data_IF_324408224350
#
_entry.id   IF_324408224350
#
_cell.length_a   1.000
_cell.length_b   1.000
_cell.length_c   1.000
_cell.angle_alpha   90.00
_cell.angle_beta   90.00
_cell.angle_gamma   90.00
#
_symmetry.space_group_name_H-M   'P 1'
#
loop_
_entity.id
_entity.type
_entity.pdbx_description
1 polymer ?
#
# COMPACT_ATOMS: atom_id res chain seq x y z
N UNK A 1 -38.72 13.02 20.74
CA UNK A 1 -38.62 12.20 19.50
C UNK A 1 -37.23 11.96 18.80
N UNK A 2 -36.16 11.35 18.96
CA UNK A 2 -34.42 10.99 17.91
C UNK A 2 -35.29 10.14 16.71
N UNK A 3 -35.41 11.12 15.47
CA UNK A 3 -35.75 10.79 14.69
C UNK A 3 -34.87 9.44 13.94
N UNK A 4 -34.90 8.41 13.37
CA UNK A 4 -34.27 7.19 13.17
C UNK A 4 -33.56 7.93 12.58
N UNK A 5 -31.73 7.96 12.29
CA UNK A 5 -30.69 8.30 11.59
C UNK A 5 -30.37 7.80 10.61
N UNK A 6 -31.11 6.33 9.85
CA UNK A 6 -31.34 6.18 9.01
C UNK A 6 -32.56 6.31 8.21
N UNK A 7 -32.55 6.59 6.94
CA UNK A 7 -33.63 6.42 6.42
C UNK A 7 -34.02 5.29 6.37
N UNK A 8 -35.66 5.10 5.74
CA UNK A 8 -36.58 4.09 5.88
C UNK A 8 -35.88 3.44 4.02
N UNK A 9 -35.61 4.05 3.33
CA UNK A 9 -35.88 4.50 2.04
C UNK A 9 -34.67 5.32 1.78
N UNK A 10 -33.74 5.11 0.70
CA UNK A 10 -32.57 5.60 0.05
C UNK A 10 -32.94 6.07 -1.64
N UNK A 11 -33.55 6.82 -2.33
CA UNK A 11 -34.77 7.34 -3.01
C UNK A 11 -33.76 8.03 -3.91
N UNK A 12 -33.03 8.75 -3.63
CA UNK A 12 -32.16 9.68 -4.67
C UNK A 12 -31.41 9.11 -5.24
N UNK A 13 -31.77 9.14 -6.41
CA UNK A 13 -30.92 8.86 -7.50
C UNK A 13 -29.70 9.97 -7.86
N UNK A 14 -30.21 10.97 -7.75
CA UNK A 14 -28.90 12.09 -7.96
C UNK A 14 -28.12 11.40 -6.61
N UNK A 15 -28.32 11.13 -5.52
CA UNK A 15 -27.14 10.73 -4.50
C UNK A 15 -26.41 9.50 -4.63
N UNK A 16 -27.01 8.90 -5.27
CA UNK A 16 -26.69 7.62 -5.48
C UNK A 16 -25.67 7.75 -7.00
N UNK A 17 -25.96 8.76 -7.60
CA UNK A 17 -24.98 9.28 -8.94
C UNK A 17 -23.79 9.95 -8.50
N UNK A 18 -23.71 11.03 -7.56
CA UNK A 18 -22.56 11.45 -6.74
C UNK A 18 -21.60 10.37 -5.95
N UNK A 19 -22.53 9.88 -5.43
CA UNK A 19 -21.76 8.70 -4.42
C UNK A 19 -20.91 7.56 -5.43
N UNK A 20 -21.04 7.49 -6.75
CA UNK A 20 -20.80 6.53 -7.84
C UNK A 20 -19.54 7.20 -8.39
N UNK A 21 -20.03 8.56 -8.83
CA UNK A 21 -18.58 9.36 -9.70
C UNK A 21 -17.43 9.62 -8.61
N UNK A 22 -17.74 10.24 -7.49
CA UNK A 22 -16.91 10.12 -6.50
C UNK A 22 -16.12 8.51 -6.41
N UNK A 23 -16.53 7.84 -6.11
CA UNK A 23 -15.60 6.43 -6.11
C UNK A 23 -15.03 6.08 -7.25
N UNK A 24 -15.60 6.22 -8.93
CA UNK A 24 -15.10 5.83 -9.71
C UNK A 24 -13.87 6.68 -10.00
N UNK A 25 -13.78 8.19 -8.91
CA UNK A 25 -13.03 9.03 -9.28
C UNK A 25 -11.90 8.67 -8.31
N UNK A 26 -12.06 7.82 -7.12
CA UNK A 26 -11.17 7.72 -6.34
C UNK A 26 -10.36 6.37 -7.05
N UNK A 27 -11.21 5.82 -7.39
CA UNK A 27 -10.48 4.06 -7.99
C UNK A 27 -9.99 4.34 -9.51
N UNK A 28 -10.19 5.72 -10.20
CA UNK A 28 -9.21 6.25 -11.51
C UNK A 28 -7.89 6.83 -10.36
N UNK A 29 -8.07 7.19 -9.32
CA UNK A 29 -6.76 7.65 -8.51
C UNK A 29 -5.60 6.67 -8.07
N UNK A 30 -6.29 5.36 -7.55
CA UNK A 30 -5.97 4.33 -7.05
C UNK A 30 -5.17 3.92 -7.99
N UNK A 31 -5.64 3.75 -8.93
CA UNK A 31 -4.92 2.80 -10.48
C UNK A 31 -3.91 3.47 -11.09
N UNK A 32 -4.10 5.04 -10.94
CA UNK A 32 -2.67 5.81 -11.54
C UNK A 32 -1.64 5.69 -10.24
N UNK A 33 -2.11 5.31 -9.43
CA UNK A 33 -1.09 5.30 -7.80
C UNK A 33 -0.20 4.13 -8.20
N UNK A 34 -1.14 3.19 -8.14
CA UNK A 34 -0.61 1.82 -8.73
C UNK A 34 0.15 1.36 -9.69
N UNK A 35 0.04 1.76 -10.87
CA UNK A 35 0.85 1.99 -12.31
C UNK A 35 1.92 2.48 -11.99
N UNK A 36 1.93 3.82 -11.15
CA UNK A 36 3.36 4.39 -11.19
C UNK A 36 4.35 3.50 -10.27
N UNK A 37 3.86 2.63 -9.08
CA UNK A 37 4.65 1.79 -8.23
C UNK A 37 4.79 0.50 -9.37
N UNK A 38 4.23 0.08 -10.13
CA UNK A 38 4.58 -1.01 -11.13
C UNK A 38 6.16 -0.07 -11.86
N UNK A 39 5.65 0.79 -12.61
CA UNK A 39 6.59 1.01 -13.12
C UNK A 39 7.79 1.67 -12.71
N UNK A 40 8.08 1.98 -11.38
CA UNK A 40 8.95 1.88 -10.43
C UNK A 40 10.22 1.06 -10.90
N UNK A 41 9.08 -0.30 -10.83
CA UNK A 41 10.23 -1.20 -10.87
C UNK A 41 10.99 -1.47 -12.54
N UNK A 42 10.59 -1.46 -13.56
CA UNK A 42 10.81 -0.72 -14.42
C UNK A 42 12.24 -0.19 -14.39
N UNK A 43 11.94 1.13 -13.58
CA UNK A 43 13.23 2.75 -13.37
C UNK A 43 14.17 1.43 -12.92
N UNK A 44 14.23 0.98 -11.78
CA UNK A 44 15.07 0.46 -10.68
C UNK A 44 15.65 -0.69 -11.73
N UNK A 45 15.12 -1.08 -12.54
CA UNK A 45 15.76 -2.14 -13.97
C UNK A 45 16.51 -2.07 -14.96
N UNK A 46 16.09 -0.90 -14.98
CA UNK A 46 16.87 0.05 -16.07
C UNK A 46 17.84 0.68 -15.11
N UNK A 47 17.93 0.77 -14.31
CA UNK A 47 19.14 2.09 -13.67
C UNK A 47 18.81 3.38 -13.68
N UNK A 48 17.66 4.12 -14.25
CA UNK A 48 16.56 5.22 -14.71
C UNK A 48 16.34 6.00 -13.79
N UNK A 49 17.56 6.49 -12.72
CA UNK A 49 17.29 6.91 -11.68
C UNK A 49 16.85 8.72 -11.69
N UNK A 50 17.35 9.44 -13.01
CA UNK A 50 16.35 10.53 -13.21
C UNK A 50 14.78 10.31 -13.58
N UNK A 51 14.77 9.55 -14.57
CA UNK A 51 12.98 9.32 -14.55
C UNK A 51 12.04 8.78 -13.22
N UNK A 52 13.10 7.68 -12.42
CA UNK A 52 12.60 7.09 -11.18
C UNK A 52 12.21 8.41 -10.22
N UNK A 53 13.11 9.43 -10.12
CA UNK A 53 12.66 10.80 -9.03
C UNK A 53 11.75 11.22 -10.03
N UNK A 54 11.85 11.86 -11.04
CA UNK A 54 11.06 12.49 -11.72
C UNK A 54 9.35 12.13 -11.40
N UNK A 55 9.23 10.55 -11.51
CA UNK A 55 8.19 10.65 -11.50
C UNK A 55 7.48 9.79 -10.05
N UNK A 56 8.34 10.08 -8.90
CA UNK A 56 7.84 9.89 -7.43
C UNK A 56 7.67 11.43 -7.61
N UNK A 57 8.46 12.62 -7.68
CA UNK A 57 7.87 13.65 -7.48
C UNK A 57 6.52 14.31 -8.21
N UNK A 58 6.22 13.90 -9.15
CA UNK A 58 4.91 13.71 -10.04
C UNK A 58 3.80 13.12 -9.37
N UNK A 59 4.15 11.65 -8.80
CA UNK A 59 3.14 11.00 -7.74
C UNK A 59 2.51 11.39 -6.62
N UNK A 60 3.12 12.91 -5.90
CA UNK A 60 2.69 13.86 -4.77
C UNK A 60 1.58 14.58 -5.41
N UNK A 61 1.22 14.91 -6.38
CA UNK A 61 0.29 16.04 -7.34
C UNK A 61 -1.02 14.68 -7.73
N UNK A 62 -0.89 13.47 -7.67
CA UNK A 62 -1.92 13.00 -7.94
C UNK A 62 -2.69 12.87 -7.54
N UNK A 63 -2.81 12.68 -6.41
CA UNK A 63 -4.53 13.04 -5.25
C UNK A 63 -4.74 14.15 -5.31
N UNK A 64 -4.32 15.44 -5.33
CA UNK A 64 -5.21 17.00 -5.47
C UNK A 64 -5.89 16.36 -6.69
N UNK A 65 -4.73 16.41 -7.52
CA UNK A 65 -5.49 16.51 -9.17
C UNK A 65 -6.85 15.69 -9.06
N UNK A 66 -7.26 14.36 -8.45
CA UNK A 66 -8.33 13.79 -8.89
C UNK A 66 -9.36 14.00 -7.97
N UNK A 67 -9.25 14.72 -7.16
CA UNK A 67 -9.60 15.09 -6.30
C UNK A 67 -10.61 16.34 -7.31
N UNK A 68 -10.05 17.49 -7.69
CA UNK A 68 -10.16 18.36 -8.36
C UNK A 68 -11.08 18.36 -9.96
N UNK A 69 -10.46 17.31 -10.39
CA UNK A 69 -11.05 16.48 -11.95
C UNK A 69 -13.00 15.70 -11.42
N UNK A 70 -12.56 15.35 -9.89
CA UNK A 70 -14.09 15.29 -9.30
C UNK A 70 -14.99 16.07 -9.20
N UNK A 71 -14.04 16.81 -8.36
CA UNK A 71 -15.06 18.21 -8.00
C UNK A 71 -15.45 19.10 -9.17
N UNK A 72 -15.05 19.28 -10.45
CA UNK A 72 -15.14 19.98 -11.88
C UNK A 72 -16.26 19.24 -12.30
N UNK A 73 -16.19 17.83 -12.30
CA UNK A 73 -17.09 16.98 -12.63
C UNK A 73 -18.74 16.68 -12.29
N UNK A 74 -18.58 16.90 -10.85
CA UNK A 74 -19.77 17.33 -10.10
C UNK A 74 -20.16 18.38 -10.28
N UNK A 75 -19.62 19.12 -9.97
CA UNK A 75 -20.21 21.29 -10.59
C UNK A 75 -20.71 21.48 -12.01
N UNK A 76 -19.75 20.66 -13.09
CA UNK A 76 -21.04 20.71 -14.58
C UNK A 76 -22.18 20.19 -14.17
N UNK A 77 -22.13 19.02 -13.54
CA UNK A 77 -23.60 18.13 -14.16
C UNK A 77 -24.57 18.59 -13.18
N UNK A 78 -24.45 18.87 -12.01
CA UNK A 78 -25.67 19.62 -10.85
C UNK A 78 -25.17 20.96 -10.25
N UNK A 79 -26.54 21.49 -10.27
CA UNK A 79 -26.39 22.85 -9.74
C UNK A 79 -26.58 22.50 -7.98
N UNK A 80 -26.44 24.22 -7.37
CA UNK A 80 -25.60 23.95 -6.32
C UNK A 80 -27.00 23.64 -5.29
N UNK A 81 -27.95 24.04 -5.79
CA UNK A 81 -29.76 23.35 -5.19
C UNK A 81 -29.78 21.55 -5.18
N UNK A 82 -28.88 21.25 -5.88
CA UNK A 82 -29.45 19.91 -6.41
C UNK A 82 -28.39 19.32 -5.12
N UNK A 83 -27.42 19.90 -4.40
CA UNK A 83 -26.45 19.65 -3.67
C UNK A 83 -27.32 19.58 -2.18
N UNK A 84 -28.25 19.68 -1.69
CA UNK A 84 -28.59 20.01 -0.08
C UNK A 84 -28.53 18.88 0.63
N UNK A 85 -28.75 19.28 1.95
CA UNK A 85 -28.49 18.49 3.25
C UNK A 85 -28.97 17.30 3.08
N UNK A 86 -30.09 16.91 2.72
CA UNK A 86 -30.87 15.41 2.32
C UNK A 86 -30.11 14.97 1.25
N UNK A 87 -29.37 15.50 0.49
CA UNK A 87 -28.75 14.25 -0.75
C UNK A 87 -27.58 14.13 -0.77
N UNK A 88 -26.72 15.13 0.18
CA UNK A 88 -25.34 14.72 0.74
C UNK A 88 -25.62 13.57 2.05
N UNK A 89 -26.48 13.47 2.91
CA UNK A 89 -27.01 12.86 3.44
C UNK A 89 -26.99 11.27 2.90
N UNK A 90 -27.85 10.99 1.78
CA UNK A 90 -27.98 10.42 0.93
C UNK A 90 -27.15 9.55 0.36
N UNK A 91 -25.99 10.28 -0.24
CA UNK A 91 -24.93 9.92 -0.95
C UNK A 91 -23.92 9.30 -0.09
N UNK A 92 -23.62 9.79 0.94
CA UNK A 92 -22.66 9.04 1.93
C UNK A 92 -23.29 7.91 2.37
N UNK A 93 -24.41 7.56 2.52
CA UNK A 93 -25.07 6.15 2.79
C UNK A 93 -25.26 5.24 1.65
N UNK A 94 -25.70 5.85 0.70
CA UNK A 94 -24.92 5.00 -1.39
C UNK A 94 -23.51 4.78 -0.97
N UNK A 95 -22.72 5.61 -0.65
CA UNK A 95 -21.08 5.47 -0.41
C UNK A 95 -20.66 4.39 0.06
N UNK A 96 -21.04 4.60 1.50
CA UNK A 96 -20.97 3.45 2.62
C UNK A 96 -21.87 1.85 1.83
N UNK A 97 -22.65 1.81 0.88
CA UNK A 97 -22.91 0.85 0.17
C UNK A 97 -22.19 0.33 -0.24
N UNK A 98 -21.66 1.16 -1.48
CA UNK A 98 -21.11 0.99 -2.08
C UNK A 98 -19.27 0.31 -1.62
N UNK A 99 -19.07 0.59 -1.20
CA UNK A 99 -17.79 0.26 0.31
C UNK A 99 -17.68 -1.28 0.33
N UNK A 100 -18.85 -1.96 0.57
CA UNK A 100 -18.96 -3.11 0.76
C UNK A 100 -18.01 -4.01 -0.20
N UNK A 101 -17.40 -4.57 0.18
CA UNK A 101 -16.42 -5.65 -0.56
C UNK A 101 -15.22 -4.75 -1.62
N UNK A 102 -15.51 -3.17 -1.06
CA UNK A 102 -14.19 -2.21 -1.68
C UNK A 102 -12.93 -2.83 -1.14
N UNK A 103 -12.00 -2.76 -2.06
CA UNK A 103 -10.45 -2.93 -1.13
C UNK A 103 -9.50 -1.95 -0.65
N UNK A 104 -10.09 -1.10 -0.54
CA UNK A 104 -9.69 0.32 0.10
C UNK A 104 -10.76 1.08 0.65
N UNK A 105 -11.48 0.81 1.43
CA UNK A 105 -12.29 1.70 1.82
C UNK A 105 -12.50 2.98 2.56
N UNK A 106 -10.66 2.47 3.81
CA UNK A 106 -10.30 3.40 4.15
C UNK A 106 -9.74 5.28 3.38
N UNK A 107 -9.07 4.82 2.29
CA UNK A 107 -8.28 5.76 1.35
C UNK A 107 -10.02 5.96 0.74
N UNK A 108 -10.67 5.66 0.09
CA UNK A 108 -12.12 5.78 -0.51
C UNK A 108 -12.77 7.03 0.13
N UNK A 109 -12.91 6.75 1.49
CA UNK A 109 -13.53 7.27 2.82
C UNK A 109 -12.81 9.05 2.69
N UNK A 110 -11.49 8.87 2.88
CA UNK A 110 -10.86 10.07 2.63
C UNK A 110 -11.04 10.38 1.65
N UNK A 111 -11.20 10.01 0.15
CA UNK A 111 -11.26 10.89 -0.58
C UNK A 111 -12.67 11.65 -1.03
N UNK A 112 -13.67 11.14 -0.60
CA UNK A 112 -14.94 11.11 -0.24
C UNK A 112 -15.29 12.48 0.37
N UNK A 113 -14.71 12.54 2.03
CA UNK A 113 -14.22 13.91 2.58
C UNK A 113 -13.35 14.84 1.68
N UNK A 114 -12.49 14.79 0.80
CA UNK A 114 -11.87 15.63 0.18
C UNK A 114 -12.54 16.17 -0.82
N UNK A 115 -13.13 15.63 -1.56
CA UNK A 115 -14.31 15.94 -2.05
C UNK A 115 -15.33 16.53 -1.84
N UNK A 116 -15.54 16.32 -0.79
CA UNK A 116 -17.18 17.09 -0.01
C UNK A 116 -16.55 18.12 0.73
N UNK A 117 -15.49 18.15 1.11
CA UNK A 117 -14.92 19.16 1.40
C UNK A 117 -14.53 20.65 0.59
N UNK A 118 -14.70 20.11 -0.59
CA UNK A 118 -14.36 21.20 -1.90
C UNK A 118 -15.73 21.68 -2.32
N UNK A 119 -16.64 20.91 -2.38
CA UNK A 119 -18.06 21.00 -2.69
C UNK A 119 -19.01 21.74 -1.83
N UNK A 120 -19.14 21.67 -0.42
CA UNK A 120 -20.07 22.03 0.63
C UNK A 120 -18.99 23.21 1.38
N UNK A 121 -19.46 24.27 1.22
CA UNK A 121 -19.26 25.74 1.83
C UNK A 121 -18.44 25.04 3.69
N UNK A 122 -17.64 25.68 3.78
CA UNK A 122 -16.96 25.72 5.28
C UNK A 122 -17.97 25.55 6.49
N UNK A 123 -19.14 25.67 6.39
CA UNK A 123 -20.09 25.86 7.23
C UNK A 123 -20.02 23.90 7.65
N UNK A 124 -20.28 23.22 6.42
CA UNK A 124 -20.44 21.71 6.59
C UNK A 124 -19.56 20.69 7.36
N UNK A 125 -18.80 21.25 8.41
CA UNK A 125 -17.98 20.07 9.62
C UNK A 125 -19.02 19.93 10.05
N UNK A 126 -20.30 19.07 9.86
CA UNK A 126 -20.77 18.23 10.59
C UNK A 126 -21.00 16.60 10.02
N UNK A 127 -20.90 15.56 11.19
CA UNK A 127 -20.27 14.17 11.16
C UNK A 127 -21.20 13.34 10.75
N UNK A 128 -22.51 13.86 10.00
CA UNK A 128 -22.98 13.67 9.24
C UNK A 128 -22.20 13.64 7.47
N UNK A 129 -22.29 14.55 7.82
CA UNK A 129 -22.04 14.53 5.71
C UNK A 129 -20.68 14.00 5.56
N UNK A 130 -19.51 13.74 6.46
CA UNK A 130 -17.92 13.04 6.66
C UNK A 130 -18.02 12.39 7.29
N UNK A 131 -17.14 11.06 7.06
CA UNK A 131 -16.54 10.31 7.33
C UNK A 131 -15.17 10.59 8.83
N UNK A 132 -15.94 10.93 9.80
CA UNK A 132 -14.80 11.22 10.88
C UNK A 132 -14.36 9.86 11.68
N UNK A 133 -14.70 8.61 11.01
CA UNK A 133 -15.00 7.39 11.84
C UNK A 133 -15.03 6.56 10.73
N UNK A 134 -13.82 5.50 10.49
CA UNK A 134 -14.14 4.49 9.35
C UNK A 134 -15.59 3.60 9.41
N UNK A 135 -16.52 3.68 8.17
CA UNK A 135 -17.45 3.34 8.04
C UNK A 135 -17.21 1.81 7.68
N UNK A 136 -16.71 1.23 6.96
CA UNK A 136 -16.10 -0.19 6.86
C UNK A 136 -14.99 -0.26 7.28
N UNK A 137 -14.98 -2.15 7.80
CA UNK A 137 -13.68 -2.81 8.84
C UNK A 137 -12.80 -2.81 7.36
N UNK A 138 -11.37 -2.54 7.86
CA UNK A 138 -10.20 -3.04 7.24
C UNK A 138 -9.56 -4.53 7.70
N UNK A 139 -10.12 -4.96 7.99
CA UNK A 139 -10.07 -6.28 8.46
C UNK A 139 -10.42 -7.68 7.53
N UNK A 140 -9.76 -8.54 7.23
CA UNK A 140 -9.66 -9.51 6.56
C UNK A 140 -10.75 -9.24 4.95
N UNK A 141 -9.96 -7.91 4.54
CA UNK A 141 -9.65 -7.75 3.30
C UNK A 141 -8.56 -8.49 2.39
N UNK A 142 -9.03 -9.23 1.82
CA UNK A 142 -7.57 -10.22 0.62
C UNK A 142 -7.75 -10.00 -0.73
N UNK A 143 -6.43 -9.74 -1.19
CA UNK A 143 -6.28 -9.81 -2.49
C UNK A 143 -7.06 -10.11 -3.38
N UNK A 144 -7.40 -9.71 -4.75
CA UNK A 144 -7.45 -10.80 -5.71
C UNK A 144 -7.10 -11.18 -6.61
N UNK A 145 -5.47 -10.55 -6.13
CA UNK A 145 -4.30 -10.77 -7.39
C UNK A 145 -4.06 -12.35 -7.07
N UNK A 146 -3.33 -13.09 -8.28
CA UNK A 146 -2.69 -14.12 -7.89
C UNK A 146 -1.55 -14.19 -6.12
N UNK A 147 -1.19 -13.18 -6.46
CA UNK A 147 -0.03 -12.99 -5.72
C UNK A 147 -0.37 -12.90 -4.34
N UNK A 148 -0.23 -13.16 -3.08
CA UNK A 148 -1.02 -12.91 -1.94
C UNK A 148 0.02 -11.49 -1.30
N UNK A 149 -0.58 -11.48 -0.65
CA UNK A 149 -0.09 -9.82 0.47
C UNK A 149 1.70 -9.96 0.31
N UNK A 150 1.48 -11.14 1.42
CA UNK A 150 2.89 -11.95 1.67
C UNK A 150 2.88 -12.94 1.35
N UNK A 151 4.60 -13.59 0.41
CA UNK A 151 4.89 -15.24 0.75
C UNK A 151 5.24 -15.57 1.92
N UNK A 152 5.49 -16.69 2.07
CA UNK A 152 5.93 -17.18 3.16
C UNK A 152 6.56 -18.78 3.05
N UNK A 153 8.15 -18.65 3.14
CA UNK A 153 8.89 -19.38 2.87
C UNK A 153 9.26 -20.60 4.10
N UNK A 154 9.16 -21.87 3.90
CA UNK A 154 9.77 -22.78 5.10
C UNK A 154 11.36 -23.60 4.90
N UNK A 155 11.78 -22.89 6.01
CA UNK A 155 13.38 -22.81 6.20
C UNK A 155 13.27 -24.66 5.91
N UNK A 156 12.69 -25.31 6.83
CA UNK A 156 12.82 -26.52 7.18
C UNK A 156 12.75 -27.43 6.07
N UNK A 157 12.29 -27.24 4.77
CA UNK A 157 11.73 -28.09 3.78
C UNK A 157 13.14 -28.49 3.01
N UNK A 158 13.77 -27.00 2.84
CA UNK A 158 14.92 -26.88 1.61
C UNK A 158 16.32 -26.22 2.11
N UNK A 159 16.15 -25.73 3.40
CA UNK A 159 17.18 -25.39 4.01
C UNK A 159 17.38 -23.61 3.84
N UNK A 160 17.95 -23.04 4.57
CA UNK A 160 17.55 -21.87 4.35
C UNK A 160 18.02 -20.67 3.63
N UNK A 161 19.26 -21.15 3.34
CA UNK A 161 20.09 -20.50 2.00
C UNK A 161 19.21 -20.85 0.57
N UNK A 162 18.41 -21.96 0.48
CA UNK A 162 17.54 -22.60 -0.65
C UNK A 162 16.24 -21.22 -0.60
N UNK A 163 15.82 -21.00 0.93
CA UNK A 163 14.23 -20.52 0.90
C UNK A 163 15.08 -18.79 0.90
N UNK A 164 16.10 -18.48 1.01
CA UNK A 164 16.31 -17.03 1.22
C UNK A 164 16.99 -16.97 -0.83
N UNK A 165 16.94 -17.87 -1.03
CA UNK A 165 17.28 -17.66 -2.76
C UNK A 165 16.23 -17.59 -3.75
N UNK A 166 15.05 -18.66 -2.84
CA UNK A 166 13.51 -18.27 -3.85
C UNK A 166 13.26 -16.94 -3.23
N UNK A 167 13.38 -16.49 -2.03
CA UNK A 167 12.66 -15.03 -1.69
C UNK A 167 12.99 -14.05 -2.44
N UNK A 168 14.60 -13.88 -3.47
CA UNK A 168 15.02 -12.89 -3.45
C UNK A 168 14.19 -13.18 -5.14
N UNK A 169 14.68 -14.20 -5.90
CA UNK A 169 13.89 -15.06 -7.17
C UNK A 169 12.94 -14.60 -7.92
N UNK A 170 11.80 -14.42 -6.37
CA UNK A 170 10.38 -14.62 -6.69
C UNK A 170 9.93 -12.98 -7.11
N UNK A 171 10.46 -12.36 -7.18
CA UNK A 171 10.89 -11.04 -7.26
C UNK A 171 10.54 -10.90 -8.81
N UNK A 172 11.44 -11.49 -9.93
CA UNK A 172 11.86 -11.65 -11.09
C UNK A 172 12.03 -10.49 -11.69
N UNK A 173 12.88 -9.55 -11.16
CA UNK A 173 14.09 -8.60 -11.66
C UNK A 173 14.66 -8.89 -12.61
N UNK A 174 14.40 -7.80 -13.49
CA UNK A 174 14.83 -8.37 -15.06
C UNK A 174 16.40 -7.72 -15.77
N UNK A 175 17.45 -8.29 -14.21
CA UNK A 175 19.04 -7.75 -13.76
C UNK A 175 19.46 -8.72 -13.49
N UNK A 176 20.78 -8.85 -13.86
CA UNK A 176 21.29 -10.17 -13.26
C UNK A 176 22.18 -9.66 -12.21
N UNK A 177 22.24 -10.72 -10.81
CA UNK A 177 22.98 -10.31 -9.94
C UNK A 177 24.40 -10.41 -10.32
N UNK A 178 25.38 -9.50 -9.52
CA UNK A 178 27.01 -9.73 -9.48
C UNK A 178 26.91 -10.92 -9.26
N UNK A 179 26.68 -11.50 -8.38
CA UNK A 179 26.75 -12.90 -7.60
C UNK A 179 26.23 -13.10 -6.33
N UNK A 180 24.71 -13.73 -6.93
CA UNK A 180 23.93 -13.90 -5.38
C UNK A 180 24.00 -15.18 -4.66
N UNK A 181 24.96 -15.65 -4.71
CA UNK A 181 25.40 -16.83 -4.19
C UNK A 181 26.13 -16.53 -2.90
N UNK A 182 27.04 -15.91 -3.02
CA UNK A 182 28.39 -15.09 -2.21
C UNK A 182 26.86 -14.30 -1.08
N UNK A 183 25.98 -13.33 -1.91
CA UNK A 183 25.17 -12.06 -1.38
C UNK A 183 24.18 -12.59 -0.56
N UNK A 184 23.87 -14.28 -1.11
CA UNK A 184 22.88 -14.94 -0.17
C UNK A 184 23.18 -15.53 1.11
N UNK A 185 24.79 -16.10 1.30
CA UNK A 185 25.58 -16.34 2.07
C UNK A 185 26.44 -15.61 3.16
N UNK A 186 26.45 -14.41 3.00
CA UNK A 186 26.42 -12.96 3.71
C UNK A 186 25.26 -13.16 4.44
N UNK A 187 23.81 -12.89 3.63
CA UNK A 187 22.69 -12.47 4.44
C UNK A 187 22.39 -13.69 5.71
N UNK A 188 22.22 -14.75 4.93
CA UNK A 188 22.29 -15.92 5.77
C UNK A 188 23.17 -16.01 7.44
N UNK A 189 24.07 -15.74 7.40
CA UNK A 189 25.25 -15.70 7.96
C UNK A 189 24.52 -14.47 9.21
N UNK A 190 24.13 -13.24 8.27
CA UNK A 190 23.86 -12.31 9.79
C UNK A 190 22.54 -12.29 10.05
N UNK A 191 21.93 -12.98 9.30
CA UNK A 191 20.42 -13.59 10.06
C UNK A 191 20.35 -14.23 11.36
N UNK A 192 21.25 -15.71 10.86
CA UNK A 192 22.05 -16.63 11.38
C UNK A 192 22.45 -15.89 12.78
N UNK A 193 23.22 -14.98 13.00
CA UNK A 193 23.95 -14.75 14.14
C UNK A 193 23.24 -13.96 14.92
N UNK A 194 21.97 -13.03 14.14
CA UNK A 194 21.30 -12.16 15.09
C UNK A 194 20.43 -12.51 15.52
N UNK A 195 19.64 -13.39 14.63
CA UNK A 195 18.07 -14.25 15.52
C UNK A 195 18.37 -15.60 16.27
N UNK A 196 19.25 -16.14 15.63
CA UNK A 196 19.67 -17.32 16.34
C UNK A 196 19.00 -18.86 15.90
N UNK A 197 19.06 -18.08 14.35
CA UNK A 197 18.32 -19.49 13.39
C UNK A 197 19.20 -21.14 12.98
N UNK A 198 19.95 -20.53 13.91
CA UNK A 198 20.58 -22.28 14.09
C UNK A 198 19.76 -23.25 14.68
N UNK A 199 18.88 -22.80 16.33
CA UNK A 199 18.10 -23.69 16.63
C UNK A 199 16.75 -23.35 16.32
N UNK A 200 16.57 -24.50 15.28
CA UNK A 200 15.38 -24.69 14.53
C UNK A 200 14.05 -24.89 15.07
N UNK A 201 13.05 -23.81 15.52
CA UNK A 201 11.86 -24.69 15.93
C UNK A 201 10.86 -24.66 15.04
N UNK A 202 9.96 -25.79 15.10
CA UNK A 202 9.23 -26.32 13.86
C UNK A 202 8.18 -25.17 13.60
N UNK A 203 8.27 -24.31 13.88
CA UNK A 203 7.59 -23.40 13.03
C UNK A 203 8.58 -22.04 12.29
N UNK A 204 9.34 -22.41 12.00
CA UNK A 204 10.38 -21.68 11.53
C UNK A 204 10.19 -21.32 10.04
N UNK A 205 9.92 -19.65 9.91
CA UNK A 205 9.40 -19.34 8.93
C UNK A 205 9.59 -18.20 8.85
N UNK A 206 9.74 -17.79 7.00
CA UNK A 206 10.01 -16.16 6.43
C UNK A 206 8.78 -15.88 5.84
N UNK A 207 8.48 -14.69 6.43
CA UNK A 207 7.30 -14.19 5.92
C UNK A 207 7.77 -12.33 4.95
N UNK A 208 7.63 -12.67 3.72
CA UNK A 208 8.03 -11.38 3.04
C UNK A 208 6.75 -11.11 2.17
N UNK A 209 6.69 -9.68 2.05
CA UNK A 209 6.14 -9.16 1.06
C UNK A 209 6.09 -8.93 -0.17
N UNK A 210 4.85 -9.16 -0.59
CA UNK A 210 4.91 -9.71 -2.51
C UNK A 210 5.74 -8.51 -2.84
N UNK A 211 5.73 -7.59 -2.74
CA UNK A 211 5.89 -6.17 -3.71
C UNK A 211 7.10 -5.44 -2.97
N UNK A 212 8.12 -5.39 -3.73
CA UNK A 212 9.19 -4.42 -3.41
C UNK A 212 9.26 -2.98 -3.01
N UNK A 213 9.78 -2.39 -2.34
CA UNK A 213 9.24 -0.96 -2.02
C UNK A 213 10.30 -0.49 -3.03
N UNK A 214 10.40 0.43 -3.85
CA UNK A 214 11.29 1.28 -4.36
C UNK A 214 11.87 2.86 -3.71
N UNK A 215 12.69 3.03 -3.28
CA UNK A 215 13.18 4.42 -2.92
C UNK A 215 14.40 4.66 -3.73
N UNK A 216 14.54 5.77 -3.96
CA UNK A 216 15.73 6.42 -4.85
C UNK A 216 16.33 5.39 -5.64
N UNK A 217 17.86 4.74 -5.42
CA UNK A 217 18.31 3.84 -6.27
C UNK A 217 18.49 2.31 -5.51
N UNK A 218 17.31 2.12 -4.91
CA UNK A 218 17.16 0.81 -3.98
C UNK A 218 15.58 0.26 -4.02
N UNK A 219 15.64 -0.89 -4.16
CA UNK A 219 14.63 -2.21 -3.81
C UNK A 219 14.76 -2.57 -2.51
N UNK A 220 13.92 -2.42 -1.52
CA UNK A 220 13.81 -3.21 -0.61
C UNK A 220 13.18 -4.33 -0.62
N UNK A 221 13.40 -5.32 0.29
CA UNK A 221 12.58 -6.64 0.63
C UNK A 221 12.33 -7.04 1.53
N UNK A 222 11.41 -6.79 1.95
CA UNK A 222 10.55 -6.44 3.70
C UNK A 222 9.84 -7.27 4.23
N UNK A 223 10.42 -8.09 5.03
CA UNK A 223 9.64 -9.36 5.98
C UNK A 223 10.26 -9.22 7.45
N UNK A 224 9.68 -10.47 8.29
CA UNK A 224 9.81 -10.99 9.39
C UNK A 224 10.22 -12.52 8.93
N UNK A 225 11.43 -12.99 10.20
CA UNK A 225 11.51 -14.48 10.34
C UNK A 225 10.52 -14.62 11.86
N UNK A 226 10.47 -16.02 11.79
CA UNK A 226 9.28 -16.74 13.07
C UNK A 226 10.28 -17.66 13.20
N UNK A 227 10.83 -17.86 14.70
CA UNK A 227 11.40 -19.16 15.30
C UNK A 227 10.68 -19.30 16.59
N UNK A 228 10.08 -20.11 16.78
CA UNK A 228 9.36 -20.32 17.98
C UNK A 228 8.50 -19.17 18.40
N UNK A 229 8.62 -18.64 19.73
CA UNK A 229 7.71 -17.22 20.41
C UNK A 229 8.26 -16.01 19.70
N UNK A 230 9.29 -16.10 18.88
CA UNK A 230 10.12 -14.57 18.37
C UNK A 230 9.77 -14.17 16.99
N UNK A 231 9.68 -13.23 16.65
CA UNK A 231 9.45 -12.49 15.45
C UNK A 231 10.46 -11.52 15.33
N UNK A 232 11.25 -11.53 14.07
CA UNK A 232 12.29 -10.66 13.91
C UNK A 232 12.58 -9.93 12.63
N UNK A 233 11.61 -9.02 12.46
CA UNK A 233 12.23 -8.09 11.28
C UNK A 233 13.14 -8.03 10.71
N UNK A 234 13.39 -7.89 9.40
CA UNK A 234 14.32 -8.15 8.50
C UNK A 234 14.03 -7.03 7.25
N UNK A 235 14.49 -6.70 6.86
CA UNK A 235 14.58 -5.38 5.27
C UNK A 235 16.34 -6.15 4.98
N UNK A 236 16.06 -6.23 3.65
CA UNK A 236 17.38 -6.91 2.65
C UNK A 236 17.27 -5.63 1.21
N UNK A 237 18.05 -4.44 1.20
CA UNK A 237 17.97 -3.80 0.28
C UNK A 237 19.23 -4.23 -0.65
N UNK A 238 18.13 -3.97 -2.29
CA UNK A 238 19.17 -4.54 -3.71
C UNK A 238 19.39 -3.59 -4.10
N UNK A 239 20.68 -3.28 -4.66
CA UNK A 239 21.04 -1.76 -5.50
C UNK A 239 21.58 -2.12 -6.92
N UNK A 240 21.92 -1.51 -7.33
CA UNK A 240 23.40 -1.46 -8.82
C UNK A 240 24.55 -1.35 -8.37
N UNK A 241 25.66 -2.46 -8.27
CA UNK A 241 26.62 -2.01 -8.47
C UNK A 241 27.64 -1.34 -9.51
N UNK A 242 28.61 -1.33 -9.95
CA UNK A 242 29.11 -0.46 -10.67
C UNK A 242 29.11 -0.42 -12.16
N UNK A 243 28.85 -2.05 -12.50
CA UNK A 243 28.47 -2.66 -13.48
C UNK A 243 26.85 -2.97 -14.24
N UNK A 244 26.75 -1.87 -12.83
CA UNK A 244 24.77 -2.58 -13.21
C UNK A 244 24.53 -3.74 -13.04
N UNK A 245 24.83 -4.40 -12.10
CA UNK A 245 24.07 -5.65 -11.50
C UNK A 245 23.89 -5.66 -10.30
N UNK A 246 23.16 -6.28 -10.30
CA UNK A 246 22.52 -6.41 -8.88
C UNK A 246 23.26 -6.79 -7.65
N UNK A 247 22.96 -6.56 -6.50
CA UNK A 247 23.68 -7.06 -5.29
C UNK A 247 22.77 -6.69 -3.65
N UNK A 248 22.88 -7.89 -3.00
CA UNK A 248 22.24 -7.39 -1.97
C UNK A 248 23.03 -6.92 -0.86
N UNK A 249 23.10 -5.34 -0.47
CA UNK A 249 23.80 -4.65 0.15
C UNK A 249 23.92 -5.37 1.62
N UNK A 250 23.26 -5.10 2.62
CA UNK A 250 23.12 -6.10 3.55
C UNK A 250 22.02 -6.52 4.35
N UNK A 251 21.89 -7.18 5.39
CA UNK A 251 20.91 -7.21 5.90
C UNK A 251 20.10 -5.95 7.04
N UNK A 252 19.42 -5.65 7.41
CA UNK A 252 18.84 -4.96 8.41
C UNK A 252 18.15 -5.46 9.34
N UNK A 253 18.52 -6.16 10.71
CA UNK A 253 17.69 -7.12 11.45
C UNK A 253 16.98 -6.22 13.00
N UNK A 254 18.29 -4.88 12.83
CA UNK A 254 17.71 -4.21 14.14
C UNK A 254 16.28 -3.27 14.04
N UNK A 255 15.18 -3.38 14.61
CA UNK A 255 14.20 -3.19 14.63
C UNK A 255 14.06 -1.59 14.50
N UNK A 256 15.66 -0.88 15.39
CA UNK A 256 15.37 0.84 15.50
C UNK A 256 15.70 1.05 13.76
N UNK A 257 16.51 0.26 13.24
CA UNK A 257 17.01 0.74 12.55
C UNK A 257 16.02 0.53 10.85
N UNK A 258 15.10 -0.59 10.88
CA UNK A 258 14.06 -0.65 10.19
C UNK A 258 12.98 0.38 10.64
N UNK A 259 12.84 0.99 11.52
CA UNK A 259 11.75 1.85 11.71
C UNK A 259 12.04 3.36 10.86
N UNK A 260 13.43 3.92 11.27
CA UNK A 260 14.33 4.89 10.54
C UNK A 260 14.26 4.39 8.99
N UNK A 261 14.45 3.48 8.37
CA UNK A 261 13.90 3.27 6.82
C UNK A 261 12.30 3.88 6.61
N UNK A 262 11.47 3.71 7.33
CA UNK A 262 10.41 3.89 7.74
C UNK A 262 9.97 5.73 8.16
N UNK A 263 10.95 6.19 7.93
CA UNK A 263 11.10 7.64 9.44
C UNK A 263 10.58 8.87 8.03
N UNK A 264 9.67 9.58 8.82
CA UNK A 264 8.88 10.43 7.55
C UNK A 264 9.45 11.63 7.06
N UNK A 265 10.94 11.23 7.68
CA UNK A 265 11.76 12.57 7.73
C UNK A 265 12.72 12.15 5.74
N UNK A 266 12.14 10.65 5.14
CA UNK A 266 12.68 10.34 4.44
C UNK A 266 11.37 10.78 3.02
N UNK A 267 11.73 9.89 1.82
CA UNK A 267 11.06 10.24 0.76
C UNK A 267 10.10 9.02 0.66
N UNK A 268 8.36 8.84 0.42
CA UNK A 268 7.95 7.77 0.46
C UNK A 268 8.63 6.70 -0.30
N UNK A 269 8.07 5.64 0.05
CA UNK A 269 8.32 4.19 -0.77
C UNK A 269 7.25 4.49 -2.34
N UNK A 270 7.91 3.81 -3.31
CA UNK A 270 7.05 3.22 -4.17
C UNK A 270 6.97 1.91 -4.14
N UNK A 271 5.07 1.29 -3.81
CA UNK A 271 5.03 0.10 -3.50
C UNK A 271 3.74 -0.39 -4.11
N UNK A 272 3.80 -1.08 -4.79
CA UNK A 272 2.43 -1.76 -5.32
C UNK A 272 1.90 -2.47 -5.09
N UNK A 273 0.63 -2.02 -4.35
CA UNK A 273 -0.41 -2.91 -3.39
C UNK A 273 -1.78 -2.53 -3.62
N UNK A 274 -2.38 -4.22 -3.91
CA UNK A 274 -3.92 -3.77 -4.08
C UNK A 274 -4.56 -3.42 -2.90
N UNK A 275 -4.25 -4.39 -1.68
CA UNK A 275 -4.58 -3.73 -0.34
C UNK A 275 -3.90 -3.26 1.19
N UNK A 276 -4.01 -1.74 0.67
CA UNK A 276 -3.17 -1.11 1.38
C UNK A 276 -3.21 -1.62 3.33
N UNK A 277 -4.19 -1.94 3.72
CA UNK A 277 -4.62 -1.93 4.97
C UNK A 277 -3.65 -3.27 5.19
N UNK A 278 -3.60 -4.51 4.46
CA UNK A 278 -3.01 -5.18 4.95
C UNK A 278 -1.74 -5.19 4.45
N UNK A 279 -0.49 -4.36 4.02
CA UNK A 279 0.22 -4.14 4.52
C UNK A 279 0.68 -3.04 5.58
N UNK A 280 -0.01 -2.01 6.07
CA UNK A 280 0.33 -1.69 6.58
C UNK A 280 -0.02 -2.08 7.93
N UNK A 281 -1.14 -2.98 7.92
CA UNK A 281 -0.99 -4.45 9.30
C UNK A 281 0.26 -5.09 9.39
N UNK A 282 0.55 -5.73 8.43
CA UNK A 282 2.01 -6.39 8.55
C UNK A 282 3.48 -5.83 9.07
N UNK A 283 2.91 -4.10 8.85
CA UNK A 283 4.61 -3.70 8.77
C UNK A 283 4.01 -3.44 10.33
N UNK A 284 2.94 -3.01 10.71
CA UNK A 284 2.94 -2.80 12.30
C UNK A 284 3.40 -3.91 12.96
N UNK A 285 3.51 -4.76 12.58
CA UNK A 285 4.09 -6.33 13.15
C UNK A 285 5.33 -6.57 13.45
N UNK A 286 6.21 -5.33 12.52
CA UNK A 286 7.54 -5.66 12.56
C UNK A 286 8.24 -4.64 13.65
#
# INVERSE_FOLDING_TARGET
>A
MTQATFPKLLSSQIAFDIARTILDGFDRHYKLFRQASKTAKTHFERADWTTAQQAARKRIDFYDKRVQECVHALEDEYAPEDLDDDTWRETKLHYIGLLTGHKRPELAESFFNSVSCHLLHRSYYRNDFIFVRPAVSTEYIETDEPAPTYRVYYPAADGLRFALRRMVTNFQLDCSFADLDRDIALVEARMVEHFGLHEREPNQQLHVLSSLFFRNKAAYIVGRAINGAREHPFVVPILHDRANRLVLDTVLTDPDQVILLFSFTRAYFMVDMEVPSAYVQFLRNL
#
